data_IF_337551623405
#
_entry.id   IF_337551623405
#
_cell.length_a   1.000
_cell.length_b   1.000
_cell.length_c   1.000
_cell.angle_alpha   90.00
_cell.angle_beta   90.00
_cell.angle_gamma   90.00
#
_symmetry.space_group_name_H-M   'P 1'
#
loop_
_entity.id
_entity.type
_entity.pdbx_description
1 polymer ?
#
# COMPACT_ATOMS: atom_id res chain seq x y z
N UNK A 1 3.98 33.04 4.05
CA UNK A 1 5.05 31.96 3.74
C UNK A 1 4.56 30.44 4.18
N UNK A 2 4.22 30.27 2.73
CA UNK A 2 3.51 28.92 2.64
C UNK A 2 4.90 27.76 2.49
N UNK A 3 4.57 26.90 3.38
CA UNK A 3 5.30 25.82 3.60
C UNK A 3 5.44 24.74 2.71
N UNK A 4 6.02 24.82 1.54
CA UNK A 4 6.19 23.85 0.69
C UNK A 4 7.43 22.49 1.29
N UNK A 5 6.36 21.62 2.04
CA UNK A 5 6.99 20.49 2.77
C UNK A 5 7.54 19.46 1.35
N UNK A 6 8.66 19.21 0.96
CA UNK A 6 8.90 18.38 0.46
C UNK A 6 9.12 17.08 0.57
N UNK A 7 8.14 16.30 0.32
CA UNK A 7 8.20 14.80 1.21
C UNK A 7 9.04 13.93 0.58
N UNK A 8 10.03 13.27 0.77
CA UNK A 8 11.18 12.34 0.42
C UNK A 8 10.22 11.12 0.46
N UNK A 9 10.14 9.71 -0.67
CA UNK A 9 9.09 9.29 -1.22
C UNK A 9 9.04 7.94 0.02
N UNK A 10 10.32 8.21 0.87
CA UNK A 10 10.44 7.14 1.93
C UNK A 10 9.46 7.46 3.32
N UNK A 11 8.65 8.61 3.30
CA UNK A 11 8.31 9.31 4.35
C UNK A 11 6.78 8.71 4.25
N UNK A 12 6.06 8.03 3.22
CA UNK A 12 4.65 8.11 2.90
C UNK A 12 4.50 6.70 3.76
N UNK A 13 4.86 5.84 4.38
CA UNK A 13 3.94 4.63 5.02
C UNK A 13 3.83 4.59 6.25
N UNK A 14 4.41 5.49 7.03
CA UNK A 14 4.80 5.20 8.79
C UNK A 14 4.31 6.41 9.65
N UNK A 15 4.38 7.73 8.81
CA UNK A 15 3.73 9.14 9.51
C UNK A 15 2.52 9.44 9.45
N UNK A 16 1.80 9.78 10.84
CA UNK A 16 0.34 10.72 10.84
C UNK A 16 0.56 11.64 10.39
N UNK A 17 0.64 12.29 9.00
CA UNK A 17 0.85 13.64 8.84
C UNK A 17 -0.11 14.36 8.47
N UNK A 18 -0.91 15.21 9.03
CA UNK A 18 -1.87 15.93 8.22
C UNK A 18 -1.93 15.97 7.07
N UNK A 19 -2.76 16.08 6.10
CA UNK A 19 -2.64 16.34 4.35
C UNK A 19 -1.67 17.67 4.12
N UNK A 20 -1.63 17.54 2.49
CA UNK A 20 -0.58 18.59 2.38
C UNK A 20 -1.38 19.21 1.13
N UNK A 21 -1.19 20.47 1.21
CA UNK A 21 -1.91 21.38 0.24
C UNK A 21 -1.55 20.58 -1.16
N UNK A 22 -0.61 20.11 -1.54
CA UNK A 22 0.21 19.54 -2.70
C UNK A 22 1.20 18.53 -2.31
N UNK A 23 1.21 17.31 -2.67
CA UNK A 23 2.28 16.28 -3.13
C UNK A 23 2.97 16.38 -4.05
N UNK A 24 4.08 16.41 -4.27
CA UNK A 24 5.05 16.56 -5.64
C UNK A 24 5.91 15.06 -5.61
N UNK A 25 5.91 13.89 -6.73
CA UNK A 25 6.66 13.22 -6.54
C UNK A 25 7.90 13.36 -7.46
N UNK A 26 9.16 14.10 -7.06
CA UNK A 26 9.96 13.68 -8.38
C UNK A 26 10.23 12.62 -9.46
N UNK A 27 10.34 11.79 -9.09
CA UNK A 27 10.33 10.37 -10.01
C UNK A 27 9.00 9.56 -9.85
N UNK A 28 9.34 8.31 -10.75
CA UNK A 28 8.25 7.52 -10.98
C UNK A 28 8.75 5.89 -10.36
N UNK A 29 9.58 6.52 -8.82
CA UNK A 29 10.67 5.02 -8.69
C UNK A 29 10.86 5.54 -7.19
N UNK A 30 10.65 4.49 -6.72
CA UNK A 30 11.00 4.04 -4.93
C UNK A 30 12.72 3.18 -4.85
N UNK A 31 13.89 4.40 -5.00
CA UNK A 31 15.11 3.59 -4.84
C UNK A 31 15.24 3.07 -6.29
N UNK A 32 15.22 1.69 -6.66
CA UNK A 32 15.61 0.68 -7.72
C UNK A 32 13.90 0.40 -8.85
N UNK A 33 13.02 0.80 -7.92
CA UNK A 33 11.61 -0.28 -8.15
C UNK A 33 10.84 1.09 -8.64
N UNK A 34 10.27 0.74 -9.59
CA UNK A 34 9.12 1.97 -10.68
C UNK A 34 7.64 1.23 -9.47
N UNK A 35 7.48 2.26 -9.01
CA UNK A 35 5.70 2.79 -8.33
C UNK A 35 4.76 1.74 -9.05
N UNK A 36 4.64 1.36 -7.51
CA UNK A 36 2.86 0.49 -8.27
C UNK A 36 1.94 0.99 -7.74
N UNK A 37 0.58 0.79 -8.81
CA UNK A 37 -0.54 2.03 -8.73
C UNK A 37 -1.17 2.37 -6.89
N UNK A 38 -1.19 1.25 -6.15
CA UNK A 38 -1.65 1.26 -5.06
C UNK A 38 -0.52 2.39 -4.09
N UNK A 39 0.60 2.54 -4.17
CA UNK A 39 1.95 3.11 -3.37
C UNK A 39 1.75 4.37 -3.91
N UNK A 40 1.33 4.85 -5.57
CA UNK A 40 0.86 6.04 -6.18
C UNK A 40 -0.19 6.52 -5.90
N UNK A 41 -1.29 5.90 -5.55
CA UNK A 41 -2.77 6.66 -4.97
C UNK A 41 -2.42 6.89 -3.42
N UNK A 42 -1.68 5.68 -2.76
CA UNK A 42 -1.55 6.46 -1.14
C UNK A 42 -0.57 7.79 -1.30
N UNK A 43 0.55 8.22 -2.19
CA UNK A 43 1.09 9.30 -1.87
C UNK A 43 0.30 10.19 -2.46
N UNK A 44 -0.49 10.10 -3.37
CA UNK A 44 -1.10 11.58 -3.96
C UNK A 44 -2.76 11.65 -2.83
N UNK A 45 -2.68 10.63 -2.32
CA UNK A 45 -4.36 10.60 -1.89
C UNK A 45 -3.86 11.63 -0.83
N UNK A 46 -3.03 11.34 0.05
CA UNK A 46 -1.94 12.70 0.68
C UNK A 46 -2.88 14.58 0.74
N UNK A 47 -2.63 14.84 -0.32
CA UNK A 47 -2.60 16.09 -1.24
C UNK A 47 -4.45 16.75 -1.12
N UNK A 48 -4.51 17.96 -0.27
CA UNK A 48 -5.71 18.14 0.46
C UNK A 48 -6.12 17.85 1.49
N UNK A 49 -6.46 18.92 2.52
CA UNK A 49 -6.46 19.03 3.97
C UNK A 49 -8.08 19.21 3.84
N UNK A 50 -8.61 18.08 4.38
CA UNK A 50 -10.32 18.13 4.30
C UNK A 50 -10.34 19.46 5.20
N UNK A 51 -11.71 20.30 5.01
CA UNK A 51 -11.74 21.89 5.31
C UNK A 51 -11.02 22.49 5.43
N UNK A 52 -10.02 22.82 4.77
CA UNK A 52 -9.05 23.85 4.74
C UNK A 52 -8.40 24.29 2.98
N UNK A 53 -8.64 23.12 2.46
CA UNK A 53 -7.97 23.26 0.97
C UNK A 53 -9.62 23.06 0.43
N UNK A 54 -9.83 24.13 -1.19
CA UNK A 54 -10.38 23.90 -2.00
C UNK A 54 -10.45 22.66 -3.07
N UNK A 55 -9.34 22.02 -2.91
CA UNK A 55 -8.56 21.22 -3.79
C UNK A 55 -7.06 20.21 -3.42
N UNK A 56 -6.95 19.50 -3.31
CA UNK A 56 -5.58 19.01 -3.27
C UNK A 56 -5.07 18.92 -4.38
N UNK A 57 -3.76 19.84 -4.63
CA UNK A 57 -2.85 19.33 -5.91
C UNK A 57 -1.54 18.23 -5.88
N UNK A 58 -1.70 17.14 -6.58
CA UNK A 58 -0.45 16.20 -6.79
C UNK A 58 0.21 16.02 -8.13
N UNK A 59 1.39 16.24 -8.04
CA UNK A 59 2.40 16.41 -9.60
C UNK A 59 3.43 15.54 -9.48
N UNK A 60 3.65 14.60 -10.74
CA UNK A 60 4.52 13.41 -10.74
C UNK A 60 5.71 13.82 -12.09
N UNK A 61 6.79 13.87 -12.03
CA UNK A 61 7.53 14.44 -12.54
C UNK A 61 7.92 13.19 -13.40
N UNK A 62 7.97 13.33 -14.44
CA UNK A 62 8.79 11.84 -15.56
C UNK A 62 9.54 12.61 -16.48
N UNK A 63 10.32 11.70 -16.90
CA UNK A 63 10.97 11.72 -18.33
C UNK A 63 10.73 11.02 -18.98
N UNK A 64 10.61 11.21 -20.34
CA UNK A 64 10.28 10.61 -21.89
C UNK A 64 10.11 9.29 -22.00
N UNK A 65 11.08 8.47 -21.70
CA UNK A 65 11.38 7.08 -21.65
C UNK A 65 10.32 6.45 -20.76
N UNK A 66 9.63 7.08 -19.32
CA UNK A 66 9.00 6.71 -18.36
C UNK A 66 7.46 6.79 -18.57
N UNK A 67 7.15 7.73 -19.56
CA UNK A 67 5.95 8.27 -19.97
C UNK A 67 4.72 6.99 -20.59
N UNK A 68 4.76 6.18 -20.84
CA UNK A 68 4.16 4.90 -21.21
C UNK A 68 3.82 4.31 -19.99
N UNK A 69 5.28 4.39 -18.64
CA UNK A 69 4.91 3.49 -17.92
C UNK A 69 4.25 4.09 -16.69
N UNK A 70 4.11 5.47 -16.66
CA UNK A 70 3.28 6.09 -16.35
C UNK A 70 1.75 6.59 -16.46
N UNK A 71 1.93 6.89 -18.06
CA UNK A 71 0.56 6.25 -18.31
C UNK A 71 -0.30 5.11 -17.71
N UNK A 72 0.48 3.93 -18.23
CA UNK A 72 -0.05 2.68 -17.76
C UNK A 72 -0.78 3.15 -16.20
N UNK A 73 0.24 3.25 -15.39
CA UNK A 73 0.06 3.22 -14.18
C UNK A 73 -1.25 4.30 -13.40
N UNK A 74 -1.50 5.57 -14.82
CA UNK A 74 -2.55 6.30 -14.02
C UNK A 74 -3.39 5.56 -14.55
N UNK A 75 -3.67 4.87 -15.73
CA UNK A 75 -4.72 4.10 -16.33
C UNK A 75 -5.22 3.13 -15.57
N UNK A 76 -4.51 1.99 -15.21
CA UNK A 76 -4.77 0.40 -14.70
C UNK A 76 -5.87 0.82 -13.59
N UNK A 77 -6.39 -0.29 -13.77
CA UNK A 77 -7.33 -0.67 -12.52
C UNK A 77 -6.21 -0.78 -11.38
N UNK A 78 -6.88 -0.53 -10.25
CA UNK A 78 -6.23 -0.88 -8.72
C UNK A 78 -5.52 -2.60 -8.59
N UNK A 79 -4.61 -3.02 -7.86
CA UNK A 79 -4.35 -4.81 -8.15
C UNK A 79 -5.29 -5.22 -7.16
N UNK A 80 -6.10 -6.63 -7.26
CA UNK A 80 -6.55 -7.00 -6.63
C UNK A 80 -6.30 -7.29 -5.15
N UNK A 81 -6.38 -7.84 -3.94
CA UNK A 81 -5.72 -8.02 -3.13
C UNK A 81 -6.03 -9.34 -2.45
N UNK A 82 -4.60 -9.99 -2.53
CA UNK A 82 -4.27 -11.42 -2.63
C UNK A 82 -4.12 -11.67 -0.82
N UNK A 83 -4.18 -13.33 -0.45
CA UNK A 83 -3.98 -13.65 0.58
C UNK A 83 -2.46 -14.03 0.66
N UNK A 84 -1.47 -13.65 1.50
CA UNK A 84 -0.22 -14.06 1.16
C UNK A 84 -0.02 -15.13 2.37
N UNK A 85 -0.97 -15.72 2.70
CA UNK A 85 -0.92 -17.11 3.30
C UNK A 85 -0.46 -18.08 2.83
N UNK A 86 -0.06 -18.58 1.53
CA UNK A 86 -0.17 -19.53 0.22
C UNK A 86 1.03 -19.17 0.08
N UNK A 87 1.96 -18.18 -0.20
CA UNK A 87 2.91 -17.26 -0.78
C UNK A 87 4.36 -18.30 0.35
N UNK A 88 5.65 -18.35 -0.20
CA UNK A 88 6.46 -18.56 0.41
C UNK A 88 6.34 -20.49 0.24
N UNK A 89 5.99 -21.31 -0.02
CA UNK A 89 5.64 -22.88 0.15
C UNK A 89 5.20 -22.89 1.70
N UNK A 90 3.79 -22.14 1.57
CA UNK A 90 3.23 -22.45 2.85
C UNK A 90 4.10 -21.95 3.93
N UNK A 91 5.01 -21.33 3.70
CA UNK A 91 5.20 -20.78 5.37
C UNK A 91 4.50 -19.94 6.56
N UNK A 92 3.57 -19.41 5.97
CA UNK A 92 2.19 -18.80 6.44
C UNK A 92 1.55 -18.88 7.28
N UNK A 93 0.83 -19.73 6.72
CA UNK A 93 0.29 -21.20 6.77
C UNK A 93 0.65 -22.17 8.22
N UNK A 94 1.99 -22.89 8.11
CA UNK A 94 2.46 -23.42 9.39
C UNK A 94 2.78 -22.71 10.14
N UNK A 95 3.12 -21.39 10.27
CA UNK A 95 3.54 -20.54 10.94
C UNK A 95 2.49 -19.74 11.86
N UNK A 96 1.03 -19.85 11.16
CA UNK A 96 -0.44 -19.37 11.75
C UNK A 96 -0.69 -20.53 12.39
N UNK A 97 -0.68 -21.83 12.24
CA UNK A 97 -1.21 -22.91 12.33
C UNK A 97 0.06 -23.55 14.04
N UNK A 98 0.97 -22.62 13.83
CA UNK A 98 1.93 -23.13 15.03
C UNK A 98 1.09 -22.10 16.24
N UNK A 99 1.45 -20.76 15.86
CA UNK A 99 0.30 -20.13 16.73
C UNK A 99 -1.03 -20.45 17.32
N UNK A 100 -1.90 -20.54 16.83
CA UNK A 100 -3.34 -21.11 16.77
C UNK A 100 -3.29 -22.48 17.77
N UNK A 101 -2.09 -22.83 17.61
CA UNK A 101 -1.93 -24.35 18.46
C UNK A 101 -1.75 -24.11 19.53
N UNK A 102 -0.15 -23.33 19.85
CA UNK A 102 0.43 -22.65 20.60
C UNK A 102 -0.39 -21.72 21.84
N UNK A 103 -0.93 -21.19 21.56
CA UNK A 103 -2.11 -19.86 22.27
C UNK A 103 -2.62 -20.91 22.25
N UNK A 104 -3.57 -22.40 22.05
CA UNK A 104 -4.75 -22.91 22.68
C UNK A 104 -6.34 -22.28 21.68
N UNK A 105 -5.70 -21.27 20.83
CA UNK A 105 -7.34 -20.72 20.24
C UNK A 105 -7.71 -21.59 19.45
N UNK A 106 -6.80 -23.28 19.06
CA UNK A 106 -8.11 -24.20 18.61
C UNK A 106 -7.18 -25.46 19.12
N UNK A 107 -8.00 -26.34 19.41
CA UNK A 107 -7.22 -27.48 20.03
C UNK A 107 -7.79 -29.10 19.37
N UNK A 108 -8.81 -28.98 18.21
CA UNK A 108 -8.79 -30.38 17.62
C UNK A 108 -9.25 -29.57 15.85
N UNK A 109 -9.31 -30.81 14.99
CA UNK A 109 -9.01 -30.54 13.43
C UNK A 109 -10.09 -29.28 13.12
N UNK A 110 -11.81 -29.72 13.91
CA UNK A 110 -12.34 -29.06 13.35
C UNK A 110 -12.89 -27.52 13.21
N UNK A 111 -11.56 -26.92 14.26
CA UNK A 111 -11.77 -25.69 15.07
C UNK A 111 -10.73 -24.63 14.01
N UNK A 112 -9.57 -25.30 13.71
CA UNK A 112 -8.78 -25.31 12.85
C UNK A 112 -9.16 -25.13 11.50
N UNK A 113 -10.26 -25.73 11.24
CA UNK A 113 -11.16 -25.57 9.74
C UNK A 113 -11.71 -24.47 9.51
N UNK A 114 -12.56 -24.36 10.60
CA UNK A 114 -13.24 -23.38 10.92
C UNK A 114 -12.61 -21.46 11.18
N UNK A 115 -11.39 -21.87 11.75
CA UNK A 115 -10.63 -20.64 11.80
C UNK A 115 -9.84 -20.22 10.16
N UNK A 116 -9.37 -21.74 9.33
CA UNK A 116 -9.14 -21.54 7.98
C UNK A 116 -10.00 -20.45 7.43
N UNK A 117 -11.38 -21.23 7.42
CA UNK A 117 -12.28 -20.80 6.92
C UNK A 117 -13.01 -18.93 6.57
N UNK A 118 -12.66 -18.37 7.48
CA UNK A 118 -12.41 -17.28 8.72
C UNK A 118 -11.15 -16.28 7.71
N UNK A 119 -10.19 -16.98 7.26
CA UNK A 119 -8.97 -15.88 7.10
C UNK A 119 -9.59 -15.81 5.41
N UNK A 120 -8.59 -14.55 4.82
CA UNK A 120 -9.07 -14.04 3.51
C UNK A 120 -8.78 -14.90 2.59
N UNK A 121 -8.39 -16.09 2.72
CA UNK A 121 -7.71 -17.43 1.42
C UNK A 121 -8.80 -17.99 1.43
N UNK A 122 -9.95 -18.46 2.13
CA UNK A 122 -11.38 -18.82 1.85
C UNK A 122 -11.96 -18.47 0.56
#
# INVERSE_FOLDING_TARGET
MRKEKKMDISEVTGVHVHGFHRVILRAPYVATDFLKKNQYKQMIGRAGRAGIDKAGESILIVQEKDKELVQNLITSPLESCYSTLLLESNKGIRSLLLSVVGLKIANNPEEIYQFMSATLLS
#
